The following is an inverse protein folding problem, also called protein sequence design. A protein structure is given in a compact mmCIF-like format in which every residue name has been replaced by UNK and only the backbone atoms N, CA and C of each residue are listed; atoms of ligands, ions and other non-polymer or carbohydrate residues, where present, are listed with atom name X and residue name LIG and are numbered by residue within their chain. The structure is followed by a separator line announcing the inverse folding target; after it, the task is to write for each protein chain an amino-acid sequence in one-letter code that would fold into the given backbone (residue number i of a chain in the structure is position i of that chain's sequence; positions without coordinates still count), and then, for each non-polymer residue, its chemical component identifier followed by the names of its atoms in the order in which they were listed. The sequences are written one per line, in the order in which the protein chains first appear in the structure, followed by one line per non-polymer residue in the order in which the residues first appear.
data_IF_486516477640
#
_entry.id   IF_486516477640
#
_cell.length_a   1.000
_cell.length_b   1.000
_cell.length_c   1.000
_cell.angle_alpha   90.00
_cell.angle_beta   90.00
_cell.angle_gamma   90.00
#
_symmetry.space_group_name_H-M   'P 1'
#
loop_
_entity.id
_entity.type
_entity.pdbx_description
1 polymer ?
#
# COMPACT_ATOMS: atom_id res chain seq x y z
N UNK A 1 6.16 14.33 41.45
CA UNK A 1 6.51 13.13 39.94
C UNK A 1 6.92 14.30 39.03
N UNK A 2 8.50 14.33 38.45
CA UNK A 2 8.49 15.79 37.48
C UNK A 2 7.63 14.99 35.99
N UNK A 3 6.49 16.08 35.59
CA UNK A 3 6.20 15.78 34.45
C UNK A 3 7.58 16.73 33.42
N UNK A 4 8.45 15.38 33.07
CA UNK A 4 8.93 15.82 31.78
C UNK A 4 7.94 16.59 30.87
N UNK A 5 8.21 17.67 30.26
CA UNK A 5 7.88 18.08 29.42
C UNK A 5 7.66 17.65 27.84
N UNK A 6 6.52 17.23 27.58
CA UNK A 6 7.16 16.88 26.02
C UNK A 6 7.47 17.32 25.22
N UNK A 7 7.54 18.59 25.46
CA UNK A 7 8.27 19.35 24.54
C UNK A 7 9.81 19.53 24.94
N UNK A 8 10.52 18.92 25.99
CA UNK A 8 11.63 18.93 26.33
C UNK A 8 12.45 17.34 26.03
N UNK A 9 11.47 16.29 25.79
CA UNK A 9 11.26 15.20 25.35
C UNK A 9 11.54 15.36 23.54
N UNK A 10 11.15 16.07 23.52
CA UNK A 10 11.16 16.49 22.01
C UNK A 10 12.11 17.49 21.89
N UNK A 11 12.66 17.90 22.10
CA UNK A 11 13.83 18.84 22.27
C UNK A 11 15.22 17.88 22.39
N UNK A 12 15.23 17.58 23.43
CA UNK A 12 16.14 16.34 23.41
C UNK A 12 16.24 15.26 22.30
N UNK A 13 15.03 14.67 21.52
CA UNK A 13 15.62 13.73 20.79
C UNK A 13 16.21 14.65 19.25
N UNK A 14 15.59 16.05 19.11
CA UNK A 14 16.02 17.09 18.54
C UNK A 14 17.50 17.28 18.46
N UNK A 15 17.92 17.76 19.56
CA UNK A 15 19.30 17.87 20.19
C UNK A 15 20.05 16.23 19.56
N UNK A 16 19.89 15.32 19.96
CA UNK A 16 20.38 14.30 19.53
C UNK A 16 20.97 14.06 18.34
N UNK A 17 19.72 14.18 17.46
CA UNK A 17 19.53 13.86 16.07
C UNK A 17 20.48 14.63 15.65
N UNK A 18 20.79 15.81 15.61
CA UNK A 18 21.60 17.03 14.86
C UNK A 18 23.11 16.85 15.87
N UNK A 19 23.10 16.16 16.59
CA UNK A 19 24.77 15.42 17.08
C UNK A 19 25.26 14.57 16.63
N UNK A 20 24.23 13.60 16.32
CA UNK A 20 24.61 12.29 15.55
C UNK A 20 24.32 12.53 13.83
N UNK A 21 23.84 13.83 13.53
CA UNK A 21 24.23 14.26 12.31
C UNK A 21 25.82 14.60 11.86
N UNK A 22 26.86 13.98 10.59
CA UNK A 22 27.51 14.65 10.62
C UNK A 22 27.49 14.36 9.02
N UNK A 23 28.18 15.62 9.05
CA UNK A 23 28.83 15.98 7.33
C UNK A 23 29.47 15.45 6.62
N UNK A 24 30.63 14.60 7.76
CA UNK A 24 31.26 12.97 7.07
C UNK A 24 30.16 11.50 7.28
N UNK A 25 29.35 11.47 7.71
CA UNK A 25 28.71 10.53 7.52
C UNK A 25 27.61 10.77 6.21
N UNK A 26 27.21 12.04 5.54
CA UNK A 26 26.72 12.43 4.49
C UNK A 26 27.75 12.13 3.07
N UNK A 27 29.08 12.67 3.34
CA UNK A 27 29.56 11.95 2.37
C UNK A 27 29.92 10.71 2.14
N UNK A 28 30.17 10.32 3.33
CA UNK A 28 30.77 8.61 3.19
C UNK A 28 29.10 7.66 2.48
N UNK A 29 27.87 7.99 2.93
CA UNK A 29 26.56 7.69 2.72
C UNK A 29 26.85 7.62 0.90
N UNK A 30 26.95 9.11 0.27
CA UNK A 30 27.17 9.86 -1.21
C UNK A 30 28.37 9.04 -1.57
N UNK A 31 29.40 8.10 -0.76
CA UNK A 31 30.29 8.20 -1.78
C UNK A 31 30.29 6.32 -2.24
N UNK A 32 29.63 5.86 -0.82
CA UNK A 32 29.50 4.63 -1.01
C UNK A 32 28.24 4.20 -1.94
N UNK A 33 27.20 5.05 -2.05
CA UNK A 33 26.04 4.82 -2.56
C UNK A 33 26.66 4.85 -4.33
N UNK A 34 27.15 5.79 -4.56
CA UNK A 34 28.19 5.68 -5.92
C UNK A 34 29.35 5.08 -6.34
N UNK A 35 29.74 4.31 -5.42
CA UNK A 35 30.85 3.39 -6.10
C UNK A 35 30.13 1.99 -6.29
N UNK A 36 29.29 1.53 -5.10
CA UNK A 36 28.05 0.59 -5.22
C UNK A 36 26.93 0.71 -6.25
N UNK A 37 26.49 2.02 -6.83
CA UNK A 37 25.59 2.18 -7.71
C UNK A 37 25.32 1.31 -8.70
N UNK A 38 26.43 0.76 -9.50
CA UNK A 38 26.33 -0.65 -10.69
C UNK A 38 26.35 -2.14 -9.91
N UNK A 39 26.40 -2.44 -8.66
CA UNK A 39 26.03 -3.60 -7.83
C UNK A 39 24.78 -3.31 -7.20
N UNK A 40 24.50 -2.05 -7.03
CA UNK A 40 22.89 -1.85 -6.56
C UNK A 40 21.83 -2.29 -6.75
N UNK A 41 22.75 -1.40 -8.68
CA UNK A 41 21.50 -1.05 -9.93
C UNK A 41 20.95 -2.81 -9.89
N UNK A 42 21.82 -3.77 -10.15
CA UNK A 42 21.65 -5.22 -10.86
C UNK A 42 21.14 -5.75 -9.83
N UNK A 43 21.63 -6.16 -8.56
CA UNK A 43 21.23 -6.70 -7.21
C UNK A 43 19.64 -6.15 -6.54
N UNK A 44 19.14 -4.69 -6.75
CA UNK A 44 18.47 -4.07 -5.72
C UNK A 44 17.38 -3.67 -6.73
N UNK A 45 17.54 -2.77 -7.36
CA UNK A 45 17.08 -1.69 -8.15
C UNK A 45 16.39 -2.32 -9.52
N UNK A 46 16.87 -3.15 -10.05
CA UNK A 46 16.23 -3.76 -11.10
C UNK A 46 15.42 -4.94 -10.92
N UNK A 47 15.58 -5.68 -9.81
CA UNK A 47 14.69 -6.68 -9.22
C UNK A 47 13.35 -5.94 -8.37
N UNK A 48 13.51 -4.64 -7.86
CA UNK A 48 12.62 -4.14 -7.35
C UNK A 48 11.18 -3.26 -8.34
N UNK A 49 12.28 -3.27 -9.33
CA UNK A 49 11.43 -2.62 -10.21
C UNK A 49 10.55 -3.39 -10.82
N UNK A 50 10.90 -4.41 -11.17
CA UNK A 50 10.14 -5.69 -11.70
C UNK A 50 9.25 -6.38 -10.95
N UNK A 51 9.56 -6.00 -9.55
CA UNK A 51 8.19 -6.90 -8.58
C UNK A 51 7.30 -5.85 -8.95
N UNK A 52 7.27 -4.32 -8.70
CA UNK A 52 6.67 -3.20 -8.96
C UNK A 52 5.88 -3.13 -9.93
N UNK A 53 6.27 -3.34 -11.10
CA UNK A 53 6.18 -3.67 -12.30
C UNK A 53 4.78 -5.13 -12.39
N UNK A 54 5.69 -6.21 -11.68
CA UNK A 54 4.66 -7.05 -11.93
C UNK A 54 3.26 -7.24 -11.07
N UNK A 55 3.83 -6.54 -9.57
CA UNK A 55 2.51 -6.39 -8.69
C UNK A 55 1.46 -4.92 -9.12
N UNK A 56 1.99 -4.31 -9.90
CA UNK A 56 0.90 -3.18 -10.49
C UNK A 56 0.06 -4.21 -11.55
N UNK A 57 0.66 -4.67 -12.67
CA UNK A 57 -0.20 -4.95 -13.58
C UNK A 57 -1.12 -6.39 -13.05
N UNK A 58 -0.35 -7.13 -12.26
CA UNK A 58 -1.46 -8.36 -11.45
C UNK A 58 -2.27 -7.59 -10.90
N UNK A 59 -2.31 -6.79 -10.15
CA UNK A 59 -3.43 -6.32 -9.26
C UNK A 59 -4.33 -5.36 -10.37
N UNK A 60 -3.95 -4.57 -11.11
CA UNK A 60 -4.93 -4.14 -11.95
C UNK A 60 -5.49 -5.68 -12.50
N UNK A 61 -5.01 -6.47 -13.27
CA UNK A 61 -5.71 -7.17 -13.60
C UNK A 61 -6.92 -7.87 -12.69
N UNK A 62 -6.25 -8.62 -11.44
CA UNK A 62 -7.30 -8.59 -10.97
C UNK A 62 -8.13 -7.61 -10.37
N UNK A 63 -7.99 -6.82 -9.70
CA UNK A 63 -9.02 -5.65 -9.54
C UNK A 63 -9.98 -5.04 -10.66
N UNK A 64 -9.59 -5.44 -11.65
CA UNK A 64 -10.38 -5.38 -12.92
C UNK A 64 -11.31 -6.41 -13.10
N UNK A 65 -11.44 -7.64 -12.86
CA UNK A 65 -11.81 -8.53 -13.33
C UNK A 65 -13.02 -8.31 -11.79
N UNK A 66 -12.44 -8.35 -10.96
CA UNK A 66 -13.28 -7.85 -9.64
C UNK A 66 -14.36 -6.81 -9.93
N UNK A 67 -13.82 -5.82 -10.48
CA UNK A 67 -14.32 -4.85 -10.18
C UNK A 67 -15.69 -4.49 -11.45
N UNK A 68 -15.35 -5.36 -12.26
CA UNK A 68 -16.16 -4.93 -13.21
C UNK A 68 -17.83 -5.54 -13.30
N UNK A 69 -17.80 -6.92 -12.75
CA UNK A 69 -19.31 -7.02 -12.25
C UNK A 69 -20.12 -6.06 -11.32
N UNK A 70 -19.70 -5.96 -10.32
CA UNK A 70 -20.38 -4.65 -9.64
C UNK A 70 -20.19 -3.27 -10.17
N UNK A 71 -19.33 -3.12 -10.97
CA UNK A 71 -19.35 -1.61 -11.66
C UNK A 71 -20.56 -1.92 -12.48
N UNK A 72 -20.65 -3.05 -13.53
CA UNK A 72 -22.19 -2.66 -14.43
C UNK A 72 -23.06 -2.78 -13.66
N UNK A 73 -23.32 -3.97 -12.59
CA UNK A 73 -24.53 -3.79 -11.97
C UNK A 73 -25.03 -2.64 -11.29
N UNK A 74 -23.95 -1.61 -11.19
CA UNK A 74 -24.46 -0.30 -10.10
C UNK A 74 -24.87 -0.05 -11.53
N UNK A 75 -24.64 0.30 -12.92
CA UNK A 75 -24.76 0.81 -13.83
C UNK A 75 -26.24 0.77 -14.24
N UNK A 76 -26.54 -0.38 -13.99
CA UNK A 76 -27.87 -1.18 -14.04
C UNK A 76 -28.78 -0.81 -13.12
N UNK A 77 -28.74 -0.66 -12.23
CA UNK A 77 -29.80 -0.39 -10.84
C UNK A 77 -29.43 0.72 -10.58
N UNK A 78 -29.07 2.12 -11.24
CA UNK A 78 -28.61 3.07 -10.76
C UNK A 78 -30.32 3.56 -11.46
N UNK A 79 -30.43 5.01 -10.50
CA UNK A 79 -31.97 5.69 -10.85
C UNK A 79 -32.13 5.84 -12.62
N UNK A 80 -31.10 6.32 -13.06
CA UNK A 80 -30.87 6.31 -14.61
C UNK A 80 -30.78 4.90 -15.06
N UNK A 81 -30.34 3.94 -14.41
CA UNK A 81 -30.25 2.54 -14.70
C UNK A 81 -31.02 2.11 -15.91
N UNK A 82 -30.69 1.07 -16.49
CA UNK A 82 -31.54 -0.29 -17.27
C UNK A 82 -32.79 -0.58 -16.52
N UNK A 83 -32.69 -0.99 -15.30
CA UNK A 83 -33.53 -1.80 -14.25
C UNK A 83 -33.28 -1.57 -12.78
N UNK A 84 -34.21 -0.03 -12.67
CA UNK A 84 -33.72 0.20 -11.42
C UNK A 84 -34.58 -0.36 -10.18
N UNK A 85 -33.45 -0.51 -9.38
CA UNK A 85 -33.44 -1.83 -7.87
C UNK A 85 -32.69 -0.54 -6.76
N UNK A 86 -33.35 0.06 -5.85
CA UNK A 86 -32.88 0.90 -5.01
C UNK A 86 -32.63 0.56 -3.84
N UNK A 87 -33.10 -1.05 -3.14
CA UNK A 87 -32.34 -2.10 -2.22
C UNK A 87 -31.12 -2.35 -2.87
N UNK A 88 -30.90 -2.79 -3.96
CA UNK A 88 -29.98 -3.72 -4.41
C UNK A 88 -28.42 -2.63 -5.09
N UNK A 89 -28.87 -1.19 -5.35
CA UNK A 89 -28.38 -0.29 -5.77
C UNK A 89 -27.82 -0.01 -4.40
N UNK A 90 -28.20 0.52 -3.54
CA UNK A 90 -27.80 0.67 -2.24
C UNK A 90 -26.74 -0.29 -1.08
N UNK A 91 -26.96 -1.32 -1.45
CA UNK A 91 -26.34 -2.12 -0.34
C UNK A 91 -24.98 -2.38 -1.32
N UNK A 92 -25.12 -2.30 -2.64
CA UNK A 92 -23.45 -2.22 -3.43
C UNK A 92 -22.60 -1.20 -3.43
N UNK A 93 -23.44 -0.33 -3.89
CA UNK A 93 -23.13 0.94 -3.66
C UNK A 93 -22.04 0.98 -1.86
N UNK A 94 -22.66 0.57 -0.90
CA UNK A 94 -22.31 0.75 0.30
C UNK A 94 -20.96 -0.20 0.52
N UNK A 95 -20.79 -1.12 0.17
CA UNK A 95 -19.87 -2.01 -0.26
C UNK A 95 -18.61 -1.74 -0.52
N UNK A 96 -19.20 -1.32 -2.03
CA UNK A 96 -18.02 -0.21 -2.62
C UNK A 96 -17.40 0.62 -2.42
N UNK A 97 -18.23 1.46 -1.27
CA UNK A 97 -17.94 2.79 -0.81
C UNK A 97 -16.98 2.25 0.15
N UNK A 98 -17.62 1.05 1.00
CA UNK A 98 -17.07 0.87 2.20
C UNK A 98 -15.56 0.66 1.87
N UNK A 99 -15.14 -0.76 0.71
CA UNK A 99 -13.90 -1.15 0.73
C UNK A 99 -13.04 0.51 -0.12
N UNK A 100 -13.37 1.02 -0.76
CA UNK A 100 -12.67 2.35 -1.01
C UNK A 100 -12.18 3.43 -0.11
N UNK A 101 -13.02 3.44 1.05
CA UNK A 101 -13.08 3.95 2.40
C UNK A 101 -12.06 3.75 3.43
N UNK A 102 -11.98 2.56 3.00
CA UNK A 102 -10.52 2.00 3.85
C UNK A 102 -9.59 2.25 3.72
N UNK A 103 -8.96 2.73 4.51
CA UNK A 103 -7.38 2.94 4.52
C UNK A 103 -6.75 1.62 3.87
N UNK A 104 -5.79 1.49 2.79
CA UNK A 104 -5.19 0.37 2.22
C UNK A 104 -3.87 -0.21 3.35
N UNK A 105 -3.39 0.61 3.92
CA UNK A 105 -2.45 0.09 5.14
C UNK A 105 -3.18 -0.95 6.14
N UNK A 106 -4.44 -0.75 6.61
CA UNK A 106 -5.24 -1.57 7.48
C UNK A 106 -5.74 -2.45 6.95
N UNK A 107 -6.06 -2.46 6.04
CA UNK A 107 -6.14 -3.56 4.40
C UNK A 107 -5.57 -4.42 4.45
N UNK A 108 -4.28 -4.36 4.01
CA UNK A 108 -3.23 -5.26 3.91
C UNK A 108 -3.23 -6.09 5.57
N UNK A 109 -3.37 -5.81 6.61
CA UNK A 109 -3.12 -6.21 8.16
C UNK A 109 -4.17 -6.97 8.28
N UNK A 110 -5.69 -6.61 7.28
CA UNK A 110 -7.19 -7.14 7.74
C UNK A 110 -6.89 -8.52 6.74
N UNK A 111 -6.23 -8.37 5.50
CA UNK A 111 -6.49 -9.72 4.46
C UNK A 111 -5.06 -10.41 4.73
N UNK A 112 -4.11 -10.23 5.61
CA UNK A 112 -3.41 -11.25 5.27
C UNK A 112 -3.50 -12.45 5.90
N UNK A 113 -4.73 -12.98 6.64
CA UNK A 113 -5.36 -14.35 6.57
C UNK A 113 -5.91 -14.79 5.47
N UNK A 114 -6.69 -14.03 4.58
CA UNK A 114 -6.68 -14.10 3.52
C UNK A 114 -5.85 -14.52 2.06
N UNK A 115 -4.94 -13.44 1.99
CA UNK A 115 -3.90 -13.58 1.56
C UNK A 115 -3.05 -15.38 1.54
N UNK A 116 -2.79 -15.46 2.75
CA UNK A 116 -2.32 -17.15 3.31
C UNK A 116 -3.12 -17.58 2.44
N UNK A 117 -4.46 -17.79 2.82
CA UNK A 117 -5.44 -18.89 1.97
C UNK A 117 -5.55 -18.91 0.71
N UNK A 118 -5.18 -17.68 -0.58
CA UNK A 118 -5.24 -17.65 -1.70
C UNK A 118 -3.83 -17.91 -2.16
N UNK A 119 -2.53 -17.47 -1.39
CA UNK A 119 -1.49 -17.36 -1.83
C UNK A 119 -0.61 -18.30 -1.30
N UNK A 120 -1.11 -18.79 -0.18
CA UNK A 120 -0.24 -19.96 0.81
C UNK A 120 0.97 -19.09 1.54
N UNK A 121 0.84 -17.44 1.47
CA UNK A 121 1.97 -17.00 2.24
C UNK A 121 1.35 -15.66 2.91
N UNK A 122 2.06 -15.00 3.55
CA UNK A 122 1.49 -13.25 4.04
C UNK A 122 2.08 -12.50 3.84
N UNK A 123 3.67 -13.00 3.45
CA UNK A 123 4.71 -11.90 3.06
C UNK A 123 5.19 -12.13 1.16
N UNK A 124 5.47 -11.55 0.69
CA UNK A 124 6.04 -10.97 -0.46
C UNK A 124 5.30 -10.67 -1.65
N UNK A 125 5.88 -10.42 -3.01
CA UNK A 125 5.04 -9.82 -4.12
C UNK A 125 3.85 -10.39 -4.27
N UNK A 126 3.60 -12.01 -4.61
CA UNK A 126 2.42 -12.44 -4.52
C UNK A 126 1.43 -12.22 -3.23
N UNK A 127 2.20 -11.67 -1.87
CA UNK A 127 0.96 -11.59 -0.79
C UNK A 127 0.08 -10.26 -0.76
N UNK A 128 1.30 -9.47 -1.33
CA UNK A 128 0.85 -7.78 -1.83
C UNK A 128 -0.15 -8.03 -2.36
N UNK A 129 -0.26 -8.31 -3.78
CA UNK A 129 -1.27 -8.19 -4.86
C UNK A 129 -2.42 -8.38 -4.77
N UNK A 130 -2.94 -9.25 -3.37
CA UNK A 130 -4.28 -9.38 -3.01
C UNK A 130 -4.74 -8.26 -2.37
N UNK A 131 -4.12 -7.71 -1.23
CA UNK A 131 -4.70 -6.25 -0.98
C UNK A 131 -4.98 -5.33 -1.88
N UNK A 132 -3.91 -4.84 -3.03
CA UNK A 132 -3.89 -4.11 -4.07
C UNK A 132 -5.35 -4.24 -5.13
N UNK A 133 -5.56 -5.69 -4.79
CA UNK A 133 -6.73 -5.77 -5.87
C UNK A 133 -7.95 -5.59 -5.77
N UNK A 134 -7.88 -5.67 -4.31
CA UNK A 134 -9.40 -5.22 -3.47
C UNK A 134 -9.78 -4.20 -3.16
N UNK A 135 -8.52 -3.45 -2.71
CA UNK A 135 -8.78 -1.81 -2.61
C UNK A 135 -8.50 -1.18 -3.69
#
# INVERSE_FOLDING_TARGET
MNEVSIFDAFLGRISQFFTEFSWQGIKEVSLNSISTYAQNYENILKPALNETIYMSLMAVFFGFILAIIPGILLAIWDKNGIKHNKIAYAVLDFITNLLRAFPFLILIVVLLPLSKIIVGTSIGTNAAIVPLAIG
#
